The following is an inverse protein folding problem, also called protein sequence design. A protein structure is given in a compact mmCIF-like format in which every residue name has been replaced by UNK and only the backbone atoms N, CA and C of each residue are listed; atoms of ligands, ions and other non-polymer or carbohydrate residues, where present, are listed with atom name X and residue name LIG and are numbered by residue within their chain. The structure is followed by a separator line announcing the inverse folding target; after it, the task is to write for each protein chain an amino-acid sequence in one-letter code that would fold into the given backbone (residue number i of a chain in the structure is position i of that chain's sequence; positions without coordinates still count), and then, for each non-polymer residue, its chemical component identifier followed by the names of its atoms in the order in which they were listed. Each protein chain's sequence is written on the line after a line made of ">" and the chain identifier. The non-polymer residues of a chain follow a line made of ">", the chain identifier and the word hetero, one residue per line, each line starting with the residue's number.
data_IF_689161593550
#
_entry.id   IF_689161593550
#
_cell.length_a   1.000
_cell.length_b   1.000
_cell.length_c   1.000
_cell.angle_alpha   90.00
_cell.angle_beta   90.00
_cell.angle_gamma   90.00
#
_symmetry.space_group_name_H-M   'P 1'
#
loop_
_entity.id
_entity.type
_entity.pdbx_description
1 polymer ?
#
# COMPACT_ATOMS: atom_id res chain seq x y z
N UNK A 1 33.33 3.14 28.18
CA UNK A 1 31.88 3.13 29.00
C UNK A 1 31.54 4.33 28.75
N UNK A 2 30.39 5.20 27.88
CA UNK A 2 29.87 6.30 27.75
C UNK A 2 28.54 5.64 27.66
N UNK A 3 27.72 6.00 28.36
CA UNK A 3 26.15 6.21 28.33
C UNK A 3 26.27 8.02 28.61
N UNK A 4 24.67 8.07 27.99
CA UNK A 4 24.37 9.04 28.09
C UNK A 4 23.76 9.21 26.74
N UNK A 5 22.69 9.28 25.50
CA UNK A 5 21.28 9.65 25.97
C UNK A 5 20.69 8.38 25.08
N UNK A 6 19.31 7.87 25.83
CA UNK A 6 18.30 7.87 24.99
C UNK A 6 17.04 8.43 26.26
N UNK A 7 16.43 9.10 26.26
CA UNK A 7 14.68 8.73 25.23
C UNK A 7 13.80 10.29 25.06
N UNK A 8 13.75 10.22 23.39
CA UNK A 8 12.97 11.02 22.86
C UNK A 8 12.36 10.71 21.82
N UNK A 9 11.18 9.75 21.91
CA UNK A 9 9.99 9.93 21.44
C UNK A 9 9.86 10.66 20.93
N UNK A 10 10.77 10.77 19.15
CA UNK A 10 9.77 11.94 18.55
C UNK A 10 8.71 11.24 18.13
N UNK A 11 7.63 12.40 18.67
CA UNK A 11 6.55 12.48 18.09
C UNK A 11 6.27 12.76 17.00
N UNK A 12 6.44 11.66 15.96
CA UNK A 12 5.77 11.96 14.76
C UNK A 12 4.09 11.94 14.69
N UNK A 13 3.93 12.81 13.94
CA UNK A 13 2.49 12.66 13.91
C UNK A 13 2.21 11.86 12.92
N UNK A 14 1.79 11.00 13.15
CA UNK A 14 1.03 9.68 12.96
C UNK A 14 0.12 10.58 10.98
N UNK A 15 0.81 10.07 9.84
CA UNK A 15 0.21 10.76 8.64
C UNK A 15 -0.04 9.79 7.98
N UNK A 16 -1.82 9.92 7.97
CA UNK A 16 -2.40 8.42 7.30
C UNK A 16 -1.82 8.41 5.68
N UNK A 17 -1.95 7.08 5.35
CA UNK A 17 -1.21 7.05 3.84
C UNK A 17 -2.08 6.19 3.03
N UNK A 18 -3.08 6.63 2.22
CA UNK A 18 -3.61 6.01 1.28
C UNK A 18 -3.28 5.51 -0.04
N UNK A 19 -3.03 4.62 -0.38
CA UNK A 19 -2.88 4.14 -2.38
C UNK A 19 -3.99 4.95 -3.42
N UNK A 20 -2.93 5.30 -3.69
CA UNK A 20 -3.63 6.39 -5.14
C UNK A 20 -3.16 5.34 -6.61
N UNK A 21 -2.42 5.03 -6.56
CA UNK A 21 -2.35 4.66 -7.92
C UNK A 21 -1.50 2.91 -7.51
N UNK A 22 -1.15 2.10 -8.48
CA UNK A 22 -0.73 0.67 -8.54
C UNK A 22 -0.17 0.88 -9.50
N UNK A 23 1.30 0.72 -10.28
CA UNK A 23 1.96 0.53 -11.26
C UNK A 23 1.80 -0.90 -11.27
N UNK A 24 0.90 -1.20 -12.80
CA UNK A 24 1.05 -2.21 -13.26
C UNK A 24 2.25 -3.22 -13.50
N UNK A 25 3.38 -2.41 -14.60
CA UNK A 25 4.56 -2.85 -14.43
C UNK A 25 5.13 -4.06 -13.30
N UNK A 26 5.13 -3.52 -11.81
CA UNK A 26 5.56 -3.90 -10.89
C UNK A 26 4.40 -4.94 -10.39
N UNK A 27 3.41 -4.91 -9.92
CA UNK A 27 2.37 -5.46 -10.13
C UNK A 27 2.43 -7.42 -10.55
N UNK A 28 3.51 -8.15 -9.59
CA UNK A 28 3.55 -9.45 -9.80
C UNK A 28 2.94 -9.72 -8.55
N UNK A 29 1.91 -10.84 -8.51
CA UNK A 29 1.62 -11.12 -7.21
C UNK A 29 0.50 -10.37 -6.35
N UNK A 30 -0.59 -9.84 -6.90
CA UNK A 30 -0.97 -8.85 -6.48
C UNK A 30 -2.25 -9.14 -6.05
N UNK A 31 -2.83 -10.69 -6.00
CA UNK A 31 -3.89 -11.31 -5.68
C UNK A 31 -3.56 -11.45 -4.36
N UNK A 32 -2.68 -11.64 -3.58
CA UNK A 32 -2.64 -12.24 -2.24
C UNK A 32 -2.97 -10.68 -1.30
N UNK A 33 -2.68 -9.59 -1.51
CA UNK A 33 -3.32 -8.49 -1.21
C UNK A 33 -4.45 -8.52 -1.02
N UNK A 34 -5.09 -8.30 -2.34
CA UNK A 34 -6.76 -8.52 -2.88
C UNK A 34 -7.54 -9.93 -1.86
N UNK A 35 -7.18 -10.71 -1.37
CA UNK A 35 -7.51 -12.04 -0.82
C UNK A 35 -7.68 -11.04 0.94
N UNK A 36 -6.43 -10.38 1.37
CA UNK A 36 -6.52 -10.54 2.48
C UNK A 36 -7.23 -8.81 3.54
N UNK A 37 -6.87 -8.27 2.45
CA UNK A 37 -7.64 -6.78 2.68
C UNK A 37 -7.91 -6.04 1.64
N UNK A 38 -7.80 -6.28 0.43
CA UNK A 38 -7.98 -5.15 -0.81
C UNK A 38 -9.29 -5.49 -1.22
N UNK A 39 -10.68 -6.16 -0.73
CA UNK A 39 -11.72 -6.31 -1.55
C UNK A 39 -12.26 -5.57 -1.64
N UNK A 40 -12.24 -4.08 -0.98
CA UNK A 40 -12.99 -3.38 -1.02
C UNK A 40 -12.63 -1.77 -1.76
N UNK A 41 -11.36 -1.99 -1.50
CA UNK A 41 -10.61 -0.53 -2.28
C UNK A 41 -9.93 -0.80 -4.04
N UNK A 42 -9.87 -1.90 -3.96
CA UNK A 42 -9.26 -2.62 -5.22
C UNK A 42 -10.18 -3.82 -5.90
N UNK A 43 -9.67 -3.68 -6.85
CA UNK A 43 -10.22 -4.94 -8.15
C UNK A 43 -9.00 -5.12 -8.89
N UNK A 44 -9.07 -6.71 -9.24
CA UNK A 44 -8.54 -7.80 -10.18
C UNK A 44 -8.91 -7.44 -11.71
N UNK A 45 -7.98 -6.65 -12.59
CA UNK A 45 -8.57 -6.77 -14.01
C UNK A 45 -7.23 -7.39 -14.42
N UNK A 46 -7.67 -8.25 -15.45
CA UNK A 46 -7.00 -8.84 -16.66
C UNK A 46 -6.10 -8.16 -17.45
N UNK A 47 -4.74 -8.56 -17.43
CA UNK A 47 -4.01 -7.81 -18.39
C UNK A 47 -3.74 -9.07 -19.82
N UNK A 48 -4.62 -8.32 -21.27
CA UNK A 48 -4.42 -8.24 -22.16
C UNK A 48 -5.17 -10.14 -22.48
N UNK A 49 -4.48 -10.69 -23.20
CA UNK A 49 -4.88 -11.96 -23.13
C UNK A 49 -4.27 -13.00 -22.51
N UNK A 50 -3.62 -12.82 -21.30
CA UNK A 50 -2.57 -13.17 -20.56
C UNK A 50 -3.74 -13.78 -19.13
N UNK A 51 -3.01 -14.84 -18.94
CA UNK A 51 -3.69 -15.86 -17.73
C UNK A 51 -3.85 -14.83 -16.45
N UNK A 52 -2.94 -13.61 -16.70
CA UNK A 52 -2.43 -13.09 -15.55
C UNK A 52 -3.72 -11.68 -15.52
N UNK A 53 -3.41 -10.92 -14.14
CA UNK A 53 -4.15 -10.17 -14.07
C UNK A 53 -3.51 -9.20 -12.69
N UNK A 54 -4.09 -7.97 -12.92
CA UNK A 54 -3.41 -6.69 -12.11
C UNK A 54 -4.16 -6.38 -10.98
N UNK A 55 -3.94 -5.56 -9.75
CA UNK A 55 -4.97 -4.79 -9.19
C UNK A 55 -4.52 -3.40 -9.32
N UNK A 56 -5.64 -2.96 -9.51
CA UNK A 56 -6.09 -1.48 -9.59
C UNK A 56 -6.71 -1.00 -8.38
N UNK A 57 -6.63 0.01 -8.05
CA UNK A 57 -7.61 1.07 -7.24
C UNK A 57 -9.00 0.86 -7.89
N UNK A 58 -10.25 0.86 -6.95
CA UNK A 58 -11.86 0.50 -7.33
C UNK A 58 -12.22 2.04 -6.32
N UNK A 59 -11.64 1.75 -5.45
CA UNK A 59 -13.17 2.76 -3.88
C UNK A 59 -11.40 3.18 -3.44
N UNK A 60 -10.80 3.76 -3.72
CA UNK A 60 -9.33 4.63 -2.70
C UNK A 60 -10.04 5.00 -1.53
N UNK A 61 -11.53 5.34 -1.63
CA UNK A 61 -12.12 5.78 -0.07
C UNK A 61 -12.22 5.00 0.82
N UNK A 62 -12.18 3.46 0.34
CA UNK A 62 -12.22 2.11 1.04
C UNK A 62 -11.04 1.79 1.58
N UNK A 63 -9.36 2.54 1.52
CA UNK A 63 -8.24 2.30 2.11
C UNK A 63 -8.67 2.46 3.64
N UNK A 64 -7.99 1.44 4.42
CA UNK A 64 -8.08 1.29 5.52
C UNK A 64 -6.51 2.05 6.31
N UNK A 65 -5.73 1.85 5.71
CA UNK A 65 -4.78 2.86 6.09
C UNK A 65 -3.89 1.54 7.28
N UNK A 66 -3.69 0.14 7.07
CA UNK A 66 -3.40 -0.60 7.14
C UNK A 66 -2.20 -1.33 7.19
N UNK A 67 -1.27 0.07 6.49
CA UNK A 67 -0.05 -0.54 5.64
C UNK A 67 0.36 -1.97 5.11
N UNK A 68 -0.83 -2.68 5.22
CA UNK A 68 -0.66 -4.24 4.69
C UNK A 68 0.51 -4.21 3.43
N UNK A 69 -0.20 -2.96 2.34
CA UNK A 69 0.68 -3.17 0.94
C UNK A 69 1.99 -2.64 1.25
N UNK A 70 2.49 -2.19 1.95
CA UNK A 70 3.68 -1.87 2.31
C UNK A 70 4.54 -3.21 2.81
N UNK A 71 4.27 -4.17 3.43
CA UNK A 71 4.76 -5.30 3.71
C UNK A 71 4.72 -6.43 2.91
N UNK A 72 3.74 -6.54 1.88
CA UNK A 72 3.56 -7.65 0.78
C UNK A 72 4.17 -7.29 -0.52
N UNK A 73 3.63 -6.01 -1.22
CA UNK A 73 4.59 -5.56 -2.23
C UNK A 73 6.34 -5.01 -2.34
N UNK A 74 6.58 -5.54 -3.38
CA UNK A 74 8.05 -4.07 -3.52
C UNK A 74 7.99 -2.77 -3.46
N UNK A 75 8.83 -2.16 -2.89
CA UNK A 75 9.38 -0.64 -3.23
C UNK A 75 8.75 -0.55 -4.53
N UNK A 76 7.84 0.78 -4.62
CA UNK A 76 7.75 1.02 -6.69
C UNK A 76 6.37 0.45 -7.04
N UNK A 77 5.77 -0.75 -6.60
CA UNK A 77 4.45 -1.05 -6.85
C UNK A 77 3.07 -0.49 -6.67
N UNK A 78 3.49 0.78 -5.45
CA UNK A 78 2.30 1.66 -5.52
C UNK A 78 2.70 3.05 -5.08
N UNK A 79 1.74 3.92 -5.18
CA UNK A 79 1.99 5.32 -5.07
C UNK A 79 1.48 5.66 -3.42
N UNK A 80 1.38 6.29 -2.38
CA UNK A 80 0.54 6.64 -1.41
C UNK A 80 -0.31 8.10 -1.60
N UNK A 81 -1.16 8.71 -1.23
CA UNK A 81 -1.42 10.15 -1.17
C UNK A 81 -1.50 10.46 0.46
N UNK A 82 -0.31 11.66 1.19
CA UNK A 82 -0.67 11.54 2.77
C UNK A 82 -1.94 12.75 2.60
N UNK A 83 -2.98 12.35 3.18
CA UNK A 83 -3.54 13.20 3.78
C UNK A 83 -2.91 14.66 4.85
N UNK A 84 -2.91 15.60 4.53
CA UNK A 84 -2.32 16.39 5.67
C UNK A 84 -3.60 17.89 5.42
N UNK A 85 -4.09 17.85 7.03
CA UNK A 85 -4.99 18.48 7.52
C UNK A 85 -4.23 19.74 7.53
#
# INVERSE_FOLDING_TARGET
>A
MNKINNPASSKSIWQPQFIEEINRDVCLDCDRFYEIGGRNAFKLQPIDNSKHQVMTVANPEQCADCDACTSIYPENAYTHYSFSI
#
